data_IF_566733005629
#
_entry.id   IF_566733005629
#
_cell.length_a   1.000
_cell.length_b   1.000
_cell.length_c   1.000
_cell.angle_alpha   90.00
_cell.angle_beta   90.00
_cell.angle_gamma   90.00
#
_symmetry.space_group_name_H-M   'P 1'
#
loop_
_entity.id
_entity.type
_entity.pdbx_description
1 polymer ?
#
# COMPACT_ATOMS: atom_id res chain seq x y z
N UNK A 1 0.71 24.04 14.97
CA UNK A 1 1.27 23.16 14.13
C UNK A 1 2.04 22.50 14.15
N UNK A 2 1.78 21.63 14.10
CA UNK A 2 2.95 20.33 13.86
C UNK A 2 3.89 19.69 12.50
N UNK A 3 4.78 20.02 11.88
CA UNK A 3 5.08 20.11 10.73
C UNK A 3 5.56 18.68 10.62
N UNK A 4 5.85 17.74 9.83
CA UNK A 4 5.93 16.62 9.66
C UNK A 4 6.87 16.45 8.53
N UNK A 5 8.03 15.33 8.57
CA UNK A 5 8.92 15.20 7.63
C UNK A 5 8.15 14.28 7.31
N UNK A 6 7.02 13.71 7.14
CA UNK A 6 6.21 12.40 6.16
C UNK A 6 6.76 12.76 5.06
N UNK A 7 6.37 11.51 4.61
CA UNK A 7 6.53 11.63 2.61
C UNK A 7 5.21 11.37 2.50
N UNK A 8 4.68 12.32 1.54
CA UNK A 8 3.28 12.72 0.81
C UNK A 8 3.23 11.36 -0.09
N UNK A 9 2.09 10.93 0.37
CA UNK A 9 1.43 9.23 -0.61
C UNK A 9 0.89 10.00 -1.92
N UNK A 10 1.09 9.29 -2.98
CA UNK A 10 0.19 9.45 -4.09
C UNK A 10 -1.38 9.47 -3.98
N UNK A 11 -2.14 8.44 -3.54
CA UNK A 11 -3.39 8.81 -2.55
C UNK A 11 -3.51 8.39 -1.21
N UNK A 12 -4.47 9.33 -0.48
CA UNK A 12 -4.80 8.76 1.08
C UNK A 12 -6.26 8.29 1.13
N UNK A 13 -6.94 7.83 1.59
CA UNK A 13 -8.37 7.74 1.63
C UNK A 13 -8.51 7.38 3.81
N UNK A 14 -9.22 8.24 4.01
CA UNK A 14 -9.17 8.11 5.05
C UNK A 14 -10.95 8.23 5.68
N UNK A 15 -11.31 6.82 6.61
CA UNK A 15 -12.08 6.28 6.77
C UNK A 15 -12.44 6.78 8.36
N UNK A 16 -13.44 7.15 8.46
CA UNK A 16 -14.22 7.54 9.63
C UNK A 16 -15.15 6.84 10.60
N UNK A 17 -14.94 6.47 11.15
CA UNK A 17 -16.16 5.39 12.32
C UNK A 17 -16.85 6.57 12.61
N UNK A 18 -18.22 6.21 12.75
CA UNK A 18 -19.60 7.20 13.39
C UNK A 18 -19.24 7.11 14.74
N UNK A 19 -18.70 5.84 15.38
CA UNK A 19 -18.58 6.04 16.88
C UNK A 19 -16.82 5.85 17.29
N UNK A 20 -16.82 6.87 17.58
CA UNK A 20 -15.42 7.65 17.76
C UNK A 20 -14.99 6.55 19.17
N UNK A 21 -15.76 5.95 19.67
CA UNK A 21 -15.04 5.68 21.26
C UNK A 21 -14.25 4.20 20.74
N UNK A 22 -15.05 3.32 19.54
CA UNK A 22 -14.94 1.79 19.76
C UNK A 22 -13.89 1.57 18.33
N UNK A 23 -13.54 2.64 17.35
CA UNK A 23 -12.61 2.72 16.57
C UNK A 23 -11.27 3.68 16.05
N UNK A 24 -9.89 3.12 16.23
CA UNK A 24 -9.16 4.40 15.35
C UNK A 24 -9.50 4.69 14.05
N UNK A 25 -9.42 5.77 13.28
CA UNK A 25 -10.05 6.34 12.36
C UNK A 25 -8.95 5.27 11.59
N UNK A 26 -9.04 4.59 9.88
CA UNK A 26 -8.43 4.33 9.07
C UNK A 26 -8.09 5.04 8.07
N UNK A 27 -6.70 4.94 8.23
CA UNK A 27 -5.96 5.53 6.62
C UNK A 27 -5.47 4.27 5.75
N UNK A 28 -5.84 4.62 4.61
CA UNK A 28 -5.60 3.79 3.46
C UNK A 28 -4.59 4.20 2.46
N UNK A 29 -3.15 4.16 2.58
CA UNK A 29 -2.12 4.69 1.39
C UNK A 29 -1.89 3.96 0.64
N UNK A 30 -2.12 4.88 -0.71
CA UNK A 30 -1.63 3.89 -1.88
C UNK A 30 -0.65 4.39 -2.64
N UNK A 31 0.34 3.84 -2.63
CA UNK A 31 1.60 4.25 -3.64
C UNK A 31 1.39 3.53 -5.37
N UNK A 32 1.49 4.35 -6.01
CA UNK A 32 1.35 3.74 -7.71
C UNK A 32 2.97 4.36 -7.93
N UNK A 33 3.04 2.44 -8.63
CA UNK A 33 4.76 2.52 -9.30
C UNK A 33 4.40 2.36 -10.64
N UNK A 34 4.71 2.65 -11.52
CA UNK A 34 4.91 2.62 -12.82
C UNK A 34 5.98 2.94 -13.66
N UNK A 35 6.31 1.66 -13.67
CA UNK A 35 8.36 1.21 -14.25
C UNK A 35 7.70 0.18 -15.35
N UNK A 36 8.20 0.41 -16.79
CA UNK A 36 7.88 -0.17 -17.87
C UNK A 36 9.31 -1.06 -18.28
N UNK A 37 10.55 -0.89 -17.93
CA UNK A 37 11.43 -1.21 -17.96
C UNK A 37 12.70 -1.84 -16.54
N UNK A 38 13.53 -2.17 -16.82
CA UNK A 38 14.65 -3.10 -15.93
C UNK A 38 14.98 -1.94 -15.06
N UNK A 39 15.08 -1.62 -13.38
CA UNK A 39 15.34 -0.74 -12.58
C UNK A 39 15.32 -1.11 -10.96
N UNK A 40 15.78 -0.08 -10.45
CA UNK A 40 15.91 -0.53 -9.45
C UNK A 40 14.28 -0.55 -8.17
N UNK A 41 13.65 -1.50 -8.96
CA UNK A 41 12.52 -2.54 -8.58
C UNK A 41 12.26 -2.51 -7.32
N UNK A 42 13.65 -3.18 -6.70
CA UNK A 42 13.51 -4.33 -5.60
C UNK A 42 13.51 -2.94 -4.20
N UNK A 43 14.65 -1.63 -4.51
CA UNK A 43 14.81 -1.08 -3.62
C UNK A 43 12.79 -0.20 -3.37
N UNK A 44 12.76 -0.07 -4.39
CA UNK A 44 11.75 1.08 -4.58
C UNK A 44 10.11 0.31 -3.94
N UNK A 45 10.21 -0.74 -3.82
CA UNK A 45 9.38 -2.31 -3.08
C UNK A 45 9.50 -2.45 -1.36
N UNK A 46 10.89 -2.85 -1.72
CA UNK A 46 11.72 -2.81 -0.07
C UNK A 46 11.14 -1.65 0.73
N UNK A 47 11.40 -0.33 0.07
CA UNK A 47 10.83 1.06 0.66
C UNK A 47 9.64 1.25 1.70
N UNK A 48 8.69 0.11 0.72
CA UNK A 48 7.48 0.23 1.48
C UNK A 48 7.18 0.05 2.51
N UNK A 49 7.83 -1.14 2.50
CA UNK A 49 7.88 -1.90 4.08
C UNK A 49 8.30 -0.94 5.35
N UNK A 50 9.50 0.11 4.74
CA UNK A 50 9.92 0.81 5.63
C UNK A 50 9.03 2.32 6.30
N UNK A 51 8.45 3.09 4.93
CA UNK A 51 7.53 4.03 4.93
C UNK A 51 6.37 3.78 5.26
N UNK A 52 5.90 2.39 5.13
CA UNK A 52 4.32 1.94 5.83
C UNK A 52 4.52 2.10 7.54
N UNK A 53 5.78 1.42 8.29
CA UNK A 53 6.21 1.30 9.67
C UNK A 53 6.49 3.02 9.86
N UNK A 54 7.02 4.04 9.02
CA UNK A 54 7.36 5.39 8.92
C UNK A 54 5.90 5.95 9.87
N UNK A 55 5.16 6.08 9.09
CA UNK A 55 3.38 6.03 8.71
C UNK A 55 2.74 6.02 10.29
N UNK A 56 2.97 4.37 10.78
CA UNK A 56 2.04 4.02 11.78
C UNK A 56 3.25 4.65 13.09
N UNK A 57 4.35 5.18 12.53
CA UNK A 57 5.07 6.05 13.64
C UNK A 57 4.31 6.89 14.11
N UNK A 58 4.39 7.76 12.62
CA UNK A 58 3.71 9.12 12.98
C UNK A 58 2.49 9.30 13.07
N UNK A 59 1.95 8.41 13.15
CA UNK A 59 0.21 8.28 12.91
C UNK A 59 -0.28 7.02 13.50
N UNK A 60 0.43 7.15 14.84
CA UNK A 60 -0.02 6.05 16.10
C UNK A 60 -1.45 5.85 16.37
N UNK A 61 -2.42 6.76 16.35
CA UNK A 61 -3.64 7.14 16.06
C UNK A 61 -4.85 6.64 15.57
N UNK A 62 -3.68 5.78 14.00
CA UNK A 62 -4.79 5.71 12.99
C UNK A 62 -4.27 4.08 12.78
N UNK A 63 -5.07 3.88 12.32
CA UNK A 63 -4.40 2.01 11.55
C UNK A 63 -4.56 2.03 10.01
N UNK A 64 -3.15 1.89 10.06
CA UNK A 64 -2.78 2.22 8.65
C UNK A 64 -2.87 1.05 7.82
N UNK A 65 -3.34 0.69 6.74
CA UNK A 65 -3.27 -0.07 5.86
C UNK A 65 -2.53 0.50 3.96
N UNK A 66 -2.00 -0.11 3.82
CA UNK A 66 -0.81 0.40 2.62
C UNK A 66 -1.13 -0.69 1.20
N UNK A 67 -0.96 -0.21 0.43
CA UNK A 67 -1.32 -0.35 -0.71
C UNK A 67 -0.37 -0.35 -2.08
N UNK A 68 0.24 -0.70 -2.94
CA UNK A 68 0.78 -0.60 -3.79
C UNK A 68 0.26 -1.08 -5.11
N UNK A 69 0.06 0.37 -6.23
CA UNK A 69 -0.53 0.08 -7.16
C UNK A 69 0.32 -0.47 -8.39
N UNK A 70 0.61 -1.32 -9.28
CA UNK A 70 2.07 -1.75 -9.93
C UNK A 70 1.09 -1.77 -11.43
N UNK A 71 2.08 -1.17 -12.38
CA UNK A 71 2.01 -1.56 -13.54
C UNK A 71 2.01 -3.12 -13.93
N UNK A 72 1.85 -3.44 -15.40
CA UNK A 72 1.77 -4.91 -16.09
C UNK A 72 3.40 -5.05 -15.92
N UNK A 73 4.43 -4.34 -16.24
CA UNK A 73 5.72 -4.70 -16.07
C UNK A 73 5.90 -5.02 -14.40
N UNK A 74 5.48 -4.37 -13.72
CA UNK A 74 6.24 -4.57 -12.37
C UNK A 74 5.52 -5.59 -11.49
N UNK A 75 3.89 -5.66 -11.83
CA UNK A 75 3.56 -6.67 -11.21
C UNK A 75 3.59 -8.26 -11.66
N UNK A 76 3.80 -8.37 -12.77
CA UNK A 76 4.53 -9.79 -13.63
C UNK A 76 6.02 -10.21 -13.21
N UNK A 77 6.71 -9.31 -13.13
CA UNK A 77 8.11 -9.43 -12.56
C UNK A 77 8.04 -9.68 -10.85
N UNK A 78 6.72 -8.84 -10.00
CA UNK A 78 7.22 -9.56 -8.51
C UNK A 78 6.22 -10.96 -8.61
N UNK A 79 5.57 -11.01 -9.04
CA UNK A 79 4.17 -11.70 -8.93
C UNK A 79 4.30 -12.45 -9.97
N UNK A 80 4.78 -13.14 -10.88
CA UNK A 80 5.22 -13.66 -12.08
C UNK A 80 6.65 -14.41 -11.62
N UNK A 81 7.56 -13.73 -11.59
CA UNK A 81 8.93 -14.12 -11.63
C UNK A 81 9.35 -14.86 -9.61
N UNK A 82 8.90 -15.90 -9.32
CA UNK A 82 9.21 -16.40 -8.29
C UNK A 82 10.16 -16.74 -7.93
N UNK A 83 11.30 -16.89 -8.43
CA UNK A 83 12.41 -16.86 -7.70
C UNK A 83 13.15 -16.28 -7.26
N UNK A 84 13.25 -15.34 -7.92
CA UNK A 84 14.06 -13.64 -7.85
C UNK A 84 13.60 -12.33 -6.67
N UNK A 85 12.01 -12.83 -6.87
CA UNK A 85 11.50 -11.85 -6.29
C UNK A 85 10.51 -12.20 -4.92
N UNK A 86 10.54 -13.93 -4.57
CA UNK A 86 9.83 -14.33 -3.89
C UNK A 86 9.59 -13.85 -2.12
N UNK A 87 10.88 -13.70 -2.20
CA UNK A 87 11.68 -13.34 -0.81
C UNK A 87 10.82 -12.41 -0.47
N UNK A 88 11.17 -10.99 -1.39
CA UNK A 88 10.08 -9.54 -1.01
C UNK A 88 8.65 -9.59 -1.30
N UNK A 89 8.13 -10.49 -1.94
CA UNK A 89 6.68 -10.84 -2.28
C UNK A 89 6.01 -11.54 -0.76
N UNK A 90 7.42 -12.57 -0.44
CA UNK A 90 6.76 -12.63 1.44
C UNK A 90 6.70 -11.73 2.16
N UNK A 91 8.01 -10.90 2.16
CA UNK A 91 8.07 -10.13 3.29
C UNK A 91 6.79 -8.71 3.39
N UNK A 92 6.34 -8.51 2.08
CA UNK A 92 5.38 -7.49 1.14
C UNK A 92 4.08 -7.75 2.29
N UNK A 93 3.65 -9.38 1.76
CA UNK A 93 2.51 -10.06 2.10
C UNK A 93 2.69 -9.93 4.13
N UNK A 94 4.06 -10.32 4.78
CA UNK A 94 4.13 -10.38 6.03
C UNK A 94 3.83 -9.17 6.90
N UNK A 95 4.07 -7.95 6.04
CA UNK A 95 4.11 -6.49 6.15
C UNK A 95 2.20 -6.09 6.21
N UNK A 96 1.98 -7.15 5.60
CA UNK A 96 -0.09 -6.59 5.06
C UNK A 96 0.26 -5.36 3.98
N UNK A 97 1.35 -5.72 3.47
CA UNK A 97 1.34 -4.57 1.82
C UNK A 97 0.76 -5.17 0.97
N UNK A 98 -0.71 -4.87 0.58
CA UNK A 98 -1.49 -5.42 -0.81
C UNK A 98 -0.68 -4.69 -1.89
N UNK A 99 -0.96 -5.78 -2.84
CA UNK A 99 -0.63 -5.37 -4.73
C UNK A 99 -1.59 -5.64 -5.50
N UNK A 100 -1.74 -5.00 -5.48
CA UNK A 100 -2.63 -4.54 -6.80
C UNK A 100 -2.31 -4.75 -8.28
N UNK A 101 -3.03 -5.01 -9.72
CA UNK A 101 -2.44 -4.83 -10.70
C UNK A 101 -3.32 -3.73 -11.32
N UNK A 102 -2.51 -2.97 -11.87
CA UNK A 102 -3.14 -0.96 -12.28
C UNK A 102 -3.89 -1.30 -13.38
N UNK A 103 -3.84 -2.13 -14.44
CA UNK A 103 -3.82 -2.50 -15.34
C UNK A 103 -5.33 -3.86 -15.40
N UNK A 104 -5.69 -3.96 -14.79
CA UNK A 104 -6.98 -5.12 -14.29
C UNK A 104 -8.10 -4.70 -14.70
N UNK A 105 -8.50 -5.72 -15.10
CA UNK A 105 -9.86 -4.72 -15.58
C UNK A 105 -11.09 -4.96 -14.86
N UNK A 106 -10.80 -5.25 -12.91
CA UNK A 106 -11.20 -5.23 -11.99
C UNK A 106 -10.61 -4.60 -10.71
N UNK A 107 -9.25 -3.43 -11.13
CA UNK A 107 -8.71 -2.46 -10.19
C UNK A 107 -9.67 -1.60 -9.93
N UNK A 108 -10.68 -0.70 -10.12
CA UNK A 108 -11.86 -0.06 -9.50
C UNK A 108 -12.05 -0.83 -8.41
N UNK A 109 -12.85 -2.06 -8.68
CA UNK A 109 -13.80 -2.80 -8.04
C UNK A 109 -12.96 -3.35 -6.83
N UNK A 110 -11.37 -3.97 -6.76
CA UNK A 110 -10.74 -4.04 -6.30
C UNK A 110 -10.47 -3.29 -5.08
N UNK A 111 -10.20 -1.97 -5.32
CA UNK A 111 -9.89 -0.84 -4.31
C UNK A 111 -11.50 -0.59 -3.80
N UNK A 112 -12.71 -0.44 -4.60
CA UNK A 112 -14.07 -0.56 -3.85
C UNK A 112 -14.15 -1.52 -2.69
N UNK A 113 -13.69 -2.96 -2.97
CA UNK A 113 -14.33 -3.51 -1.82
C UNK A 113 -13.24 -3.04 -0.69
N UNK A 114 -11.75 -2.68 -0.92
CA UNK A 114 -10.72 -2.64 0.22
C UNK A 114 -11.49 -1.71 0.90
N UNK A 115 -12.24 -0.52 0.49
CA UNK A 115 -12.81 0.86 1.07
C UNK A 115 -13.83 0.32 2.33
N UNK A 116 -14.41 -0.51 1.13
CA UNK A 116 -15.72 -1.25 1.60
C UNK A 116 -15.63 -2.17 3.02
N UNK A 117 -14.81 -2.90 2.89
CA UNK A 117 -14.35 -4.30 4.02
C UNK A 117 -13.63 -3.23 4.87
N UNK A 118 -13.16 -1.96 4.70
CA UNK A 118 -12.27 -1.23 5.89
C UNK A 118 -13.57 -0.26 6.42
N UNK A 119 -14.77 0.01 5.72
CA UNK A 119 -15.53 0.85 6.41
C UNK A 119 -16.63 0.34 7.44
N UNK A 120 -16.55 -0.79 7.18
CA UNK A 120 -17.82 -1.76 8.31
C UNK A 120 -16.79 -1.59 9.82
#
# INVERSE_FOLDING_TARGET
LILFTIRIPDHAILILSKDKKKFKPKLIIIEIKNQNVSGSVDEKLWAGIAIKKNYQYWLENFDIEYVFILSTYLYNLVIGNKKKYNGLSKLLSDSNIKIFYGNDINHFENIYNLIINNSK
#
